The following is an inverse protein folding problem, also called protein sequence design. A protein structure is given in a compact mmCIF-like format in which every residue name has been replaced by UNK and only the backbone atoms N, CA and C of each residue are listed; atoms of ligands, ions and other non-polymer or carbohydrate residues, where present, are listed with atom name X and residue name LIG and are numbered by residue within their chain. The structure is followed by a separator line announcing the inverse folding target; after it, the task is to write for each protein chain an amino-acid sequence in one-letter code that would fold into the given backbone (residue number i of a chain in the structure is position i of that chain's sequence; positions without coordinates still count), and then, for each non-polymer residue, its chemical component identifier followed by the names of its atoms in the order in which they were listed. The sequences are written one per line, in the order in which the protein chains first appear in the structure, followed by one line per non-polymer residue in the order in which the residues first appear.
data_IF_750186804338
#
_entry.id   IF_750186804338
#
_cell.length_a   1.000
_cell.length_b   1.000
_cell.length_c   1.000
_cell.angle_alpha   90.00
_cell.angle_beta   90.00
_cell.angle_gamma   90.00
#
_symmetry.space_group_name_H-M   'P 1'
#
loop_
_entity.id
_entity.type
_entity.pdbx_description
1 polymer ?
#
# COMPACT_ATOMS: atom_id res chain seq x y z
N UNK A 1 7.40 10.02 -3.51
CA UNK A 1 8.13 9.67 -4.55
C UNK A 1 7.07 8.49 -4.85
N UNK A 2 6.95 8.15 -6.22
CA UNK A 2 6.23 7.25 -6.86
C UNK A 2 6.57 5.45 -6.60
N UNK A 3 6.22 5.08 -6.72
CA UNK A 3 6.84 3.22 -6.65
C UNK A 3 6.30 3.17 -7.99
N UNK A 4 7.50 2.79 -8.87
CA UNK A 4 7.75 2.43 -10.46
C UNK A 4 7.62 0.78 -10.40
N UNK A 5 7.05 0.04 -11.09
CA UNK A 5 7.69 -1.47 -11.90
C UNK A 5 7.02 -1.69 -12.81
N UNK A 6 7.40 -2.74 -13.12
CA UNK A 6 6.71 -3.79 -14.34
C UNK A 6 6.10 -4.92 -14.36
N UNK A 7 5.20 -5.24 -15.14
CA UNK A 7 4.01 -6.17 -14.84
C UNK A 7 4.72 -7.74 -15.20
N UNK A 8 4.67 -8.28 -14.04
CA UNK A 8 5.40 -9.86 -14.52
C UNK A 8 4.77 -10.45 -15.14
N UNK A 9 5.17 -11.93 -15.79
CA UNK A 9 4.02 -12.36 -16.80
C UNK A 9 3.59 -13.63 -15.95
N UNK A 10 4.19 -13.61 -14.66
CA UNK A 10 3.37 -14.84 -13.79
C UNK A 10 1.91 -13.73 -13.14
N UNK A 11 1.56 -12.73 -13.22
CA UNK A 11 0.95 -11.89 -12.99
C UNK A 11 -0.24 -11.88 -13.44
N UNK A 12 -0.38 -12.38 -15.37
CA UNK A 12 -1.18 -12.17 -15.58
C UNK A 12 -1.99 -13.33 -16.26
N UNK A 13 -3.20 -13.74 -16.27
CA UNK A 13 -4.20 -14.59 -16.62
C UNK A 13 -4.33 -15.00 -17.46
N UNK A 14 -5.25 -16.12 -18.01
CA UNK A 14 -5.52 -16.44 -19.71
C UNK A 14 -6.52 -15.19 -20.04
N UNK A 15 -7.15 -14.42 -19.64
CA UNK A 15 -7.35 -13.02 -20.28
C UNK A 15 -6.52 -12.32 -20.99
N UNK A 16 -5.07 -12.43 -20.32
CA UNK A 16 -3.99 -11.89 -20.95
C UNK A 16 -3.65 -10.66 -20.68
N UNK A 17 -4.33 -10.07 -19.33
CA UNK A 17 -4.47 -9.15 -18.28
C UNK A 17 -3.92 -9.94 -16.80
N UNK A 18 -3.70 -8.44 -15.85
CA UNK A 18 -3.17 -8.89 -15.00
C UNK A 18 -4.23 -9.81 -14.19
N UNK A 19 -4.30 -10.50 -13.26
CA UNK A 19 -5.24 -11.27 -11.94
C UNK A 19 -5.36 -10.16 -11.40
N UNK A 20 -7.18 -10.09 -10.69
CA UNK A 20 -7.42 -9.05 -10.19
C UNK A 20 -6.73 -9.22 -8.64
N UNK A 21 -6.40 -10.71 -8.11
CA UNK A 21 -5.39 -10.51 -6.92
C UNK A 21 -4.30 -10.35 -6.55
N UNK A 22 -3.86 -9.74 -7.86
CA UNK A 22 -2.52 -9.14 -7.33
C UNK A 22 -1.99 -7.37 -7.45
N UNK A 23 -3.34 -6.77 -7.39
CA UNK A 23 -3.93 -5.24 -7.75
C UNK A 23 -3.27 -5.31 -5.96
N UNK A 24 -3.79 -5.98 -5.18
CA UNK A 24 -3.62 -5.51 -3.62
C UNK A 24 -2.07 -5.70 -3.07
N UNK A 25 -1.46 -6.68 -3.75
CA UNK A 25 -0.05 -7.07 -3.67
C UNK A 25 0.91 -5.82 -4.43
N UNK A 26 0.33 -5.17 -5.29
CA UNK A 26 0.63 -3.82 -6.03
C UNK A 26 0.85 -3.15 -5.08
N UNK A 27 -0.62 -2.51 -4.32
CA UNK A 27 -0.67 -1.69 -2.93
C UNK A 27 0.12 -1.89 -2.31
N UNK A 28 0.27 -2.71 -1.68
CA UNK A 28 1.17 -3.43 -0.84
C UNK A 28 2.67 -3.17 -0.68
N UNK A 29 3.17 -3.52 -2.27
CA UNK A 29 4.44 -2.92 -2.38
C UNK A 29 4.89 -1.42 -2.13
N UNK A 30 3.68 -0.70 -2.91
CA UNK A 30 3.75 0.76 -2.72
C UNK A 30 3.55 1.40 -1.71
N UNK A 31 2.99 0.66 -1.01
CA UNK A 31 3.06 1.32 0.64
C UNK A 31 4.19 0.71 1.77
N UNK A 32 4.61 -0.55 1.30
CA UNK A 32 6.31 -0.83 1.98
C UNK A 32 6.91 0.28 1.62
N UNK A 33 7.11 0.92 0.30
CA UNK A 33 8.37 1.73 -0.45
C UNK A 33 8.05 2.97 0.66
N UNK A 34 6.67 3.56 0.57
CA UNK A 34 6.10 4.71 0.82
C UNK A 34 6.53 4.89 2.18
N UNK A 35 6.73 3.95 3.28
CA UNK A 35 6.93 3.85 4.52
C UNK A 35 7.99 4.17 4.76
N UNK A 36 9.26 2.96 3.96
CA UNK A 36 10.34 3.33 3.83
C UNK A 36 11.00 4.37 3.70
N UNK A 37 10.42 5.79 2.89
CA UNK A 37 10.26 6.67 2.02
C UNK A 37 10.07 7.84 3.61
N UNK A 38 9.15 7.26 4.67
CA UNK A 38 8.87 8.54 5.50
C UNK A 38 9.45 7.99 6.99
N UNK A 39 10.72 6.84 7.09
CA UNK A 39 11.54 6.46 7.72
C UNK A 39 10.70 5.84 8.42
N UNK A 40 9.43 4.98 8.39
CA UNK A 40 9.05 4.04 9.61
C UNK A 40 8.63 2.26 8.08
N UNK A 41 9.79 1.84 8.33
CA UNK A 41 10.19 1.09 7.55
C UNK A 41 9.63 -0.48 8.38
N UNK A 42 8.89 -1.31 7.57
CA UNK A 42 7.83 -1.96 8.31
C UNK A 42 8.95 -3.15 8.42
N UNK A 43 9.91 -3.81 8.37
CA UNK A 43 10.79 -4.70 8.86
C UNK A 43 11.00 -4.10 10.34
N UNK A 44 11.99 -2.27 10.22
CA UNK A 44 11.73 -2.27 11.74
C UNK A 44 10.76 -2.13 12.91
N UNK A 45 9.29 -2.22 12.74
CA UNK A 45 8.39 -2.05 12.86
C UNK A 45 8.16 -3.23 13.40
N UNK A 46 8.19 -4.35 12.92
CA UNK A 46 7.69 -6.00 13.28
C UNK A 46 9.40 -6.13 14.18
N UNK A 47 10.39 -5.67 13.82
CA UNK A 47 11.76 -6.43 15.22
C UNK A 47 11.05 -5.50 16.22
N UNK A 48 10.08 -4.54 16.63
CA UNK A 48 9.68 -3.98 17.95
C UNK A 48 8.39 -5.07 18.22
N UNK A 49 8.05 -5.76 17.40
CA UNK A 49 6.59 -6.86 17.41
C UNK A 49 5.46 -5.76 17.02
N UNK A 50 5.64 -4.42 16.58
CA UNK A 50 4.35 -4.25 15.23
C UNK A 50 4.27 -4.41 14.47
N UNK A 51 3.03 -5.05 13.72
CA UNK A 51 2.61 -5.59 12.17
C UNK A 51 1.31 -4.37 12.21
N UNK A 52 1.59 -3.60 10.52
CA UNK A 52 0.69 -3.38 10.44
C UNK A 52 -0.44 -4.36 9.22
N UNK A 53 -1.65 -4.67 10.34
CA UNK A 53 -2.47 -5.47 9.76
C UNK A 53 -3.58 -4.93 8.65
N UNK A 54 -4.49 -5.45 7.33
CA UNK A 54 -5.17 -5.16 6.71
C UNK A 54 -6.56 -5.49 7.48
N UNK A 55 -7.27 -4.12 7.79
CA UNK A 55 -8.61 -4.42 7.86
C UNK A 55 -9.59 -4.48 6.94
N UNK A 56 -9.14 -3.24 5.77
CA UNK A 56 -9.94 -3.43 4.50
C UNK A 56 -9.30 -3.42 3.14
N UNK A 57 -9.91 -3.48 1.61
CA UNK A 57 -8.70 -3.47 0.50
C UNK A 57 -9.94 -3.41 -0.50
N UNK A 58 -10.02 -1.99 -0.80
CA UNK A 58 -10.87 -1.81 -2.20
C UNK A 58 -9.52 -1.26 -3.76
N UNK A 59 -10.12 -2.08 -4.80
CA UNK A 59 -9.69 -1.30 -6.14
C UNK A 59 -10.72 -1.74 -7.11
N UNK A 60 -10.23 -0.40 -7.75
CA UNK A 60 -11.33 -0.24 -8.86
C UNK A 60 -10.11 -0.38 -10.06
N UNK A 61 -10.89 -1.20 -11.35
CA UNK A 61 -10.27 -1.63 -12.68
C UNK A 61 -11.12 -0.72 -13.27
N UNK A 62 -9.40 0.00 -14.09
CA UNK A 62 -10.15 0.98 -14.60
C UNK A 62 -10.20 1.00 -16.39
N UNK A 63 -8.37 0.74 -16.51
CA UNK A 63 -7.74 0.19 -17.67
C UNK A 63 -6.92 -0.84 -17.16
N UNK A 64 -6.84 -2.08 -17.80
CA UNK A 64 -6.62 -3.84 -17.66
C UNK A 64 -4.90 -3.59 -18.01
N UNK A 65 -3.95 -3.62 -17.29
CA UNK A 65 -2.79 -3.94 -17.13
C UNK A 65 -2.31 -5.23 -17.71
N UNK A 66 -1.22 -5.16 -18.59
CA UNK A 66 -0.82 -6.60 -19.26
C UNK A 66 0.71 -7.10 -19.03
N UNK A 67 1.05 -7.91 -19.73
CA UNK A 67 2.59 -8.30 -19.76
C UNK A 67 3.37 -7.21 -19.66
N UNK A 68 4.69 -6.74 -19.13
CA UNK A 68 5.63 -5.89 -19.59
C UNK A 68 5.41 -4.59 -19.32
N UNK A 69 3.97 -4.34 -19.08
CA UNK A 69 3.72 -2.85 -19.27
C UNK A 69 4.80 -1.85 -17.78
N UNK A 70 5.09 -1.00 -18.21
CA UNK A 70 5.15 -0.25 -17.00
C UNK A 70 4.93 0.71 -16.23
N UNK A 71 4.48 0.71 -14.63
CA UNK A 71 3.56 1.43 -14.14
C UNK A 71 4.20 2.07 -13.18
N UNK A 72 3.90 3.30 -12.56
CA UNK A 72 4.15 3.85 -11.12
C UNK A 72 3.14 4.22 -10.24
N UNK A 73 3.18 3.86 -9.15
CA UNK A 73 1.98 3.74 -7.96
C UNK A 73 2.00 5.05 -7.00
N UNK A 74 1.21 5.63 -6.94
CA UNK A 74 1.67 6.97 -5.94
C UNK A 74 0.46 6.11 -4.57
N UNK A 75 0.82 6.66 -3.57
CA UNK A 75 0.35 6.09 -2.40
C UNK A 75 0.48 7.84 -1.37
N UNK A 76 -0.78 7.55 -0.81
CA UNK A 76 -1.38 8.88 -0.38
C UNK A 76 -2.13 8.43 0.84
N UNK A 77 -1.36 8.85 2.56
CA UNK A 77 -2.12 8.77 3.35
C UNK A 77 -3.09 9.42 3.69
N UNK A 78 -5.03 9.13 3.50
CA UNK A 78 -5.82 10.07 3.38
C UNK A 78 -6.74 10.43 4.58
N UNK A 79 -6.84 9.41 5.42
CA UNK A 79 -6.87 9.24 6.73
C UNK A 79 -6.41 8.85 8.01
N UNK A 80 -6.49 9.06 9.49
CA UNK A 80 -5.76 8.62 10.18
C UNK A 80 -6.53 8.80 11.70
N UNK A 81 -6.80 7.91 12.54
CA UNK A 81 -7.39 7.92 13.64
C UNK A 81 -6.42 7.22 14.72
N UNK A 82 -6.41 7.23 15.78
CA UNK A 82 -6.03 6.45 16.85
C UNK A 82 -5.77 5.08 17.05
N UNK A 83 -6.82 4.48 15.48
CA UNK A 83 -6.60 3.21 15.57
C UNK A 83 -6.58 2.54 14.43
N UNK A 84 -6.74 3.78 13.39
CA UNK A 84 -6.67 3.10 12.09
C UNK A 84 -6.15 4.10 11.15
N UNK A 85 -5.62 3.78 9.80
CA UNK A 85 -4.96 4.40 9.36
C UNK A 85 -5.38 4.31 7.84
N UNK A 86 -5.78 5.44 6.97
CA UNK A 86 -6.46 4.52 5.46
C UNK A 86 -4.85 5.01 4.54
N UNK A 87 -4.89 3.91 3.63
CA UNK A 87 -4.09 5.26 2.40
C UNK A 87 -4.84 4.59 1.09
N UNK A 88 -4.71 5.70 0.40
CA UNK A 88 -5.39 5.66 -1.65
C UNK A 88 -3.91 5.64 -1.91
N UNK A 89 -4.44 4.44 -3.14
CA UNK A 89 -3.48 4.66 -4.51
C UNK A 89 -3.73 4.96 -6.22
N UNK A 90 -3.28 5.22 -6.60
CA UNK A 90 -3.17 5.09 -7.92
C UNK A 90 -2.04 4.21 -8.60
N UNK A 91 -2.44 3.64 -10.07
CA UNK A 91 -1.37 2.82 -11.01
C UNK A 91 -1.85 3.93 -12.01
N UNK A 92 -0.64 4.21 -12.56
CA UNK A 92 -0.48 4.48 -14.12
C UNK A 92 0.50 4.26 -14.30
N UNK A 93 0.12 4.24 -16.12
CA UNK A 93 1.21 4.00 -17.34
C UNK A 93 2.28 4.68 -16.67
N UNK A 94 3.47 4.47 -17.34
CA UNK A 94 4.60 5.41 -16.75
C UNK A 94 4.79 6.32 -18.24
N UNK A 95 4.41 5.61 -19.48
CA UNK A 95 4.67 6.58 -20.71
C UNK A 95 3.63 7.50 -20.90
N UNK A 96 2.38 7.49 -20.68
CA UNK A 96 1.12 7.99 -20.96
C UNK A 96 0.62 8.77 -19.47
N UNK A 97 0.93 8.39 -18.43
CA UNK A 97 0.30 8.55 -17.40
C UNK A 97 -1.28 8.56 -17.40
N UNK A 98 -1.65 7.43 -17.74
CA UNK A 98 -3.08 7.14 -18.13
C UNK A 98 -3.47 6.46 -16.93
N UNK A 99 -4.43 6.97 -16.28
CA UNK A 99 -5.07 6.15 -14.85
C UNK A 99 -5.39 5.18 -15.10
N UNK A 100 -4.83 3.63 -14.92
CA UNK A 100 -5.07 2.75 -14.95
C UNK A 100 -6.02 1.84 -13.54
N UNK A 101 -5.73 2.26 -12.66
CA UNK A 101 -6.26 1.56 -11.25
C UNK A 101 -6.22 2.25 -9.90
N UNK A 102 -7.25 2.40 -9.18
CA UNK A 102 -7.45 3.12 -7.97
C UNK A 102 -7.85 2.24 -6.61
N UNK A 103 -7.21 2.87 -5.75
CA UNK A 103 -7.41 1.75 -4.64
C UNK A 103 -7.39 2.40 -3.49
N UNK A 104 -7.75 1.82 -2.41
CA UNK A 104 -7.45 1.74 -1.22
C UNK A 104 -7.70 0.59 0.23
N UNK A 105 -6.88 0.99 1.02
CA UNK A 105 -6.60 0.04 2.26
C UNK A 105 -6.38 0.61 2.97
N UNK A 106 -7.27 0.25 4.21
CA UNK A 106 -7.50 0.34 5.56
C UNK A 106 -6.37 -0.38 6.88
N UNK A 107 -5.84 -0.03 7.43
CA UNK A 107 -4.62 -1.06 8.71
C UNK A 107 -5.34 -0.31 10.08
N UNK A 108 -4.82 -1.25 11.00
CA UNK A 108 -4.47 -1.14 12.32
C UNK A 108 -3.23 -1.70 12.57
N UNK A 109 -2.51 -0.92 13.71
CA UNK A 109 -1.42 -1.73 14.52
C UNK A 109 -2.12 -2.75 15.19
N UNK A 110 -1.20 -4.56 15.10
CA UNK A 110 -1.33 -5.28 16.04
C UNK A 110 -0.04 -5.63 16.83
N UNK A 111 0.29 -6.09 17.92
CA UNK A 111 0.64 -7.38 18.53
C UNK A 111 1.50 -8.26 18.40
N UNK A 112 2.34 -9.08 18.89
CA UNK A 112 2.35 -10.23 18.72
C UNK A 112 1.55 -11.14 18.88
N UNK A 113 0.56 -10.71 19.66
CA UNK A 113 -0.52 -11.84 19.73
C UNK A 113 -1.83 -11.86 18.66
N UNK A 114 -1.44 -10.68 17.50
CA UNK A 114 -2.39 -10.38 16.89
C UNK A 114 -3.35 -9.43 17.44
N UNK A 115 -2.96 -9.00 18.67
CA UNK A 115 -4.19 -8.18 19.03
C UNK A 115 -3.92 -6.53 18.72
N UNK A 116 -5.36 -5.80 18.51
CA UNK A 116 -5.44 -4.42 18.04
C UNK A 116 -4.73 -3.78 18.86
N UNK A 117 -3.85 -2.57 18.76
CA UNK A 117 -3.44 -1.54 19.50
C UNK A 117 -3.74 0.13 18.89
N UNK A 118 -3.44 0.81 20.11
CA UNK A 118 -3.59 2.15 19.34
C UNK A 118 -2.38 2.37 18.68
N UNK A 119 -2.25 3.07 17.68
CA UNK A 119 -1.13 3.66 16.85
C UNK A 119 -0.07 4.08 17.68
N UNK A 120 -0.51 5.19 18.17
CA UNK A 120 0.68 6.19 19.19
C UNK A 120 1.57 5.18 20.03
N UNK A 121 0.54 4.06 20.73
CA UNK A 121 0.77 3.10 21.64
C UNK A 121 2.05 2.14 20.62
N UNK A 122 1.52 1.73 19.86
CA UNK A 122 2.24 0.53 18.63
C UNK A 122 3.91 1.38 18.86
N UNK A 123 3.87 2.52 18.61
CA UNK A 123 4.94 2.83 18.19
C UNK A 123 5.13 4.94 17.81
N UNK A 124 5.32 5.49 18.41
CA UNK A 124 5.31 7.01 18.62
C UNK A 124 5.65 7.73 17.54
N UNK A 125 6.91 7.16 16.79
CA UNK A 125 7.42 7.64 15.99
C UNK A 125 6.23 7.37 14.89
N UNK A 126 6.14 6.32 14.53
CA UNK A 126 5.28 6.18 13.39
C UNK A 126 4.09 7.27 13.35
N UNK A 127 3.21 7.11 14.71
CA UNK A 127 1.64 7.68 15.13
C UNK A 127 2.22 9.59 14.72
N UNK A 128 3.39 10.22 15.35
CA UNK A 128 3.89 11.37 14.83
C UNK A 128 4.27 11.86 13.77
N UNK A 129 4.89 10.70 12.88
CA UNK A 129 5.18 10.94 11.26
C UNK A 129 3.94 10.85 10.17
N UNK A 130 3.33 9.73 10.66
CA UNK A 130 1.72 9.58 9.87
C UNK A 130 0.73 10.96 10.31
N UNK A 131 1.28 11.49 11.26
CA UNK A 131 0.10 12.62 12.03
C UNK A 131 0.75 13.68 10.79
N UNK A 132 1.99 14.03 10.99
CA UNK A 132 2.16 15.20 10.53
C UNK A 132 1.92 15.33 8.91
N UNK A 133 1.38 14.26 8.27
CA UNK A 133 1.49 14.07 6.53
C UNK A 133 0.00 14.61 6.12
N UNK A 134 -1.14 14.36 7.42
CA UNK A 134 -2.35 14.82 7.20
C UNK A 134 -2.89 16.69 7.56
#
# INVERSE_FOLDING_TARGET
KPYSRRINYYETDMMSIVHHSNYIRFFEEARCDFMEQIGCDVRALEDKGVSIAVVDAYAKYIVPLKFDDKVYITTKLTKMSAAKMEFEYEIRFADTDILATTGRTTHCCVNRSNKPMPIKKADANLYETLQNLI
#
